data_IF_369933947326
#
_entry.id   IF_369933947326
#
_cell.length_a   1.000
_cell.length_b   1.000
_cell.length_c   1.000
_cell.angle_alpha   90.00
_cell.angle_beta   90.00
_cell.angle_gamma   90.00
#
_symmetry.space_group_name_H-M   'P 1'
#
loop_
_entity.id
_entity.type
_entity.pdbx_description
1 polymer ?
#
# COMPACT_ATOMS: atom_id res chain seq x y z
N UNK A 1 7.90 5.66 -18.02
CA UNK A 1 8.11 6.94 -17.75
C UNK A 1 7.12 7.75 -17.04
N UNK A 2 6.09 7.43 -16.53
CA UNK A 2 4.94 8.11 -16.37
C UNK A 2 4.55 7.71 -14.46
N UNK A 3 5.07 6.03 -14.53
CA UNK A 3 5.14 5.44 -13.03
C UNK A 3 5.58 6.26 -11.98
N UNK A 4 6.84 6.34 -12.22
CA UNK A 4 7.63 7.15 -11.22
C UNK A 4 6.77 8.54 -10.06
N UNK A 5 6.40 9.28 -11.47
CA UNK A 5 5.42 10.27 -11.34
C UNK A 5 4.54 10.04 -10.28
N UNK A 6 3.18 9.16 -10.80
CA UNK A 6 2.45 9.16 -9.68
C UNK A 6 2.60 8.48 -8.17
N UNK A 7 4.33 8.76 -7.88
CA UNK A 7 4.44 8.38 -6.77
C UNK A 7 5.15 9.13 -6.18
N UNK A 8 5.99 10.26 -6.92
CA UNK A 8 7.02 11.24 -6.37
C UNK A 8 6.23 12.58 -6.67
N UNK A 9 5.13 12.56 -7.21
CA UNK A 9 4.18 13.79 -6.50
C UNK A 9 3.44 13.92 -5.38
N UNK A 10 2.83 12.95 -5.00
CA UNK A 10 2.39 12.77 -3.67
C UNK A 10 3.58 13.25 -2.81
N UNK A 11 4.96 12.62 -2.77
CA UNK A 11 5.48 12.56 -1.78
C UNK A 11 6.57 14.15 -1.49
N UNK A 12 6.60 14.87 -3.19
CA UNK A 12 7.03 16.11 -2.53
C UNK A 12 5.98 16.91 -2.95
N UNK A 13 4.87 16.88 -2.73
CA UNK A 13 3.51 17.58 -2.15
C UNK A 13 3.83 17.94 -0.85
N UNK A 14 3.37 16.70 -0.42
CA UNK A 14 3.28 16.63 1.20
C UNK A 14 4.86 17.00 1.98
N UNK A 15 6.02 17.32 1.02
CA UNK A 15 6.95 18.04 1.80
C UNK A 15 6.71 19.35 1.83
N UNK A 16 6.47 19.89 0.38
CA UNK A 16 5.97 21.27 0.29
C UNK A 16 4.64 21.71 0.96
N UNK A 17 4.00 20.98 1.39
CA UNK A 17 2.96 21.38 2.16
C UNK A 17 3.18 21.57 3.57
N UNK A 18 4.29 20.94 3.91
CA UNK A 18 5.08 21.02 5.58
C UNK A 18 6.02 21.87 5.40
N UNK A 19 6.80 22.23 4.60
CA UNK A 19 8.22 23.60 4.05
C UNK A 19 6.79 24.57 4.19
N UNK A 20 5.61 24.97 3.71
CA UNK A 20 4.97 25.90 3.32
C UNK A 20 4.16 26.49 4.36
N UNK A 21 4.02 25.40 5.53
CA UNK A 21 2.86 25.69 6.36
C UNK A 21 3.95 27.22 7.73
N UNK A 22 4.50 27.46 7.32
CA UNK A 22 5.09 28.50 7.74
C UNK A 22 5.02 29.95 7.26
N UNK A 23 4.34 29.75 5.82
CA UNK A 23 3.97 31.39 5.10
C UNK A 23 2.71 31.13 5.06
N UNK A 24 1.82 30.26 5.46
CA UNK A 24 0.79 30.71 5.89
C UNK A 24 -0.43 29.20 5.95
N UNK A 25 -1.58 29.31 6.63
CA UNK A 25 -2.24 28.49 7.13
C UNK A 25 -3.14 27.94 5.59
N UNK A 26 -3.64 28.54 4.83
CA UNK A 26 -4.27 28.41 3.28
C UNK A 26 -3.02 27.71 2.33
N UNK A 27 -1.82 27.71 2.81
CA UNK A 27 -0.86 27.56 1.35
C UNK A 27 -0.88 25.78 1.58
N UNK A 28 -0.57 24.66 2.24
CA UNK A 28 -0.34 24.03 2.06
C UNK A 28 -1.99 22.92 1.83
N UNK A 29 -3.00 23.36 2.03
CA UNK A 29 -4.70 22.99 1.76
C UNK A 29 -4.64 23.15 -0.05
N UNK A 30 -4.36 23.96 -0.66
CA UNK A 30 -4.12 24.19 -1.77
C UNK A 30 -3.27 23.69 -2.82
N UNK A 31 -1.72 23.36 -2.05
CA UNK A 31 -0.61 22.59 -2.71
C UNK A 31 -1.41 20.82 -2.28
N UNK A 32 -1.79 20.83 -1.45
CA UNK A 32 -2.26 19.29 -1.40
C UNK A 32 -3.53 19.11 -2.09
N UNK A 33 -4.38 19.64 -2.03
CA UNK A 33 -5.39 19.61 -3.51
C UNK A 33 -4.98 19.50 -5.32
N UNK A 34 -3.68 20.67 -5.57
CA UNK A 34 -3.29 20.61 -6.52
C UNK A 34 -2.24 19.18 -6.65
N UNK A 35 -1.79 18.69 -5.69
CA UNK A 35 -1.10 18.00 -5.77
C UNK A 35 -1.62 16.25 -6.27
N UNK A 36 -2.89 16.42 -5.20
CA UNK A 36 -3.75 15.01 -6.14
C UNK A 36 -4.58 15.09 -7.05
N UNK A 37 -4.68 16.23 -7.35
CA UNK A 37 -5.25 16.29 -8.19
C UNK A 37 -4.74 16.17 -9.86
N UNK A 38 -3.51 16.58 -9.81
CA UNK A 38 -2.18 16.27 -10.61
C UNK A 38 -2.48 14.72 -11.17
N UNK A 39 -2.25 13.96 -9.45
CA UNK A 39 -2.31 12.18 -9.13
C UNK A 39 -3.17 12.09 -9.91
N UNK A 40 -4.74 12.36 -9.90
CA UNK A 40 -5.27 12.02 -10.28
C UNK A 40 -5.69 12.03 -11.81
N UNK A 41 -5.66 13.93 -12.69
CA UNK A 41 -5.03 13.88 -13.40
C UNK A 41 -4.29 12.15 -14.45
N UNK A 42 -3.06 12.39 -13.63
CA UNK A 42 -2.08 11.70 -14.74
C UNK A 42 -2.38 9.97 -14.38
N UNK A 43 -3.31 9.79 -13.56
CA UNK A 43 -3.81 8.26 -13.52
C UNK A 43 -5.16 8.22 -14.27
N UNK A 44 -5.96 8.96 -14.43
CA UNK A 44 -6.90 9.25 -15.53
C UNK A 44 -6.22 9.38 -16.87
N UNK A 45 -5.34 9.92 -17.29
CA UNK A 45 -4.36 10.14 -18.45
C UNK A 45 -4.09 8.38 -19.02
N UNK A 46 -3.19 8.16 -17.84
CA UNK A 46 -3.03 6.46 -18.60
C UNK A 46 -4.04 5.36 -18.30
N UNK A 47 -5.48 5.81 -17.27
CA UNK A 47 -6.33 5.30 -17.90
C UNK A 47 -6.93 5.51 -19.61
N UNK A 48 -7.07 6.73 -19.76
CA UNK A 48 -7.90 7.13 -21.52
C UNK A 48 -6.92 6.52 -22.31
N UNK A 49 -5.60 6.35 -22.13
CA UNK A 49 -4.25 5.95 -22.80
C UNK A 49 -3.98 4.46 -23.65
N UNK A 50 -4.47 3.43 -22.31
CA UNK A 50 -4.26 2.32 -22.25
C UNK A 50 -5.55 1.23 -22.89
N UNK A 51 -5.40 0.23 -23.63
CA UNK A 51 -6.65 -0.67 -23.42
C UNK A 51 -6.30 -1.98 -22.46
N UNK A 52 -6.26 -1.47 -21.30
CA UNK A 52 -6.83 -1.88 -20.04
C UNK A 52 -8.24 -3.29 -20.03
N UNK A 53 -8.22 -4.49 -20.15
CA UNK A 53 -8.67 -5.38 -19.83
C UNK A 53 -8.42 -5.68 -18.58
N UNK A 54 -9.79 -5.81 -17.23
CA UNK A 54 -9.65 -6.15 -16.22
C UNK A 54 -9.87 -8.07 -16.10
N UNK A 55 -9.92 -8.79 -17.62
CA UNK A 55 -9.61 -9.59 -17.48
C UNK A 55 -8.49 -10.50 -18.22
N UNK A 56 -7.65 -10.56 -17.79
CA UNK A 56 -6.93 -11.38 -18.62
C UNK A 56 -6.95 -13.22 -18.19
N UNK A 57 -6.87 -13.65 -19.66
CA UNK A 57 -6.99 -15.25 -19.77
C UNK A 57 -5.70 -15.72 -19.00
N UNK A 58 -5.61 -16.54 -18.18
CA UNK A 58 -5.02 -17.73 -17.64
C UNK A 58 -3.43 -17.12 -18.26
N UNK A 59 -2.71 -16.38 -17.28
CA UNK A 59 -1.13 -16.41 -17.73
C UNK A 59 -0.69 -15.07 -17.20
N UNK A 60 0.70 -14.64 -16.87
CA UNK A 60 1.53 -13.70 -16.70
C UNK A 60 0.87 -12.13 -17.16
N UNK A 61 0.51 -11.50 -16.04
CA UNK A 61 0.52 -10.42 -16.35
C UNK A 61 0.97 -9.47 -16.88
N UNK A 62 0.12 -9.01 -18.62
CA UNK A 62 0.64 -8.49 -19.58
C UNK A 62 0.44 -6.93 -18.98
N UNK A 63 1.40 -6.37 -18.59
CA UNK A 63 1.43 -5.23 -18.07
C UNK A 63 1.67 -4.03 -19.19
N UNK A 64 0.65 -2.76 -19.07
CA UNK A 64 0.28 -1.81 -20.35
C UNK A 64 1.09 -0.87 -20.43
N UNK A 65 2.25 -0.57 -19.20
CA UNK A 65 3.14 0.30 -18.86
C UNK A 65 4.10 -0.29 -17.90
N UNK A 66 5.65 -0.21 -17.78
CA UNK A 66 6.16 -0.35 -16.79
C UNK A 66 7.79 0.83 -17.14
N UNK A 67 8.26 0.73 -15.80
CA UNK A 67 9.59 1.63 -15.35
C UNK A 67 10.17 0.45 -14.36
N UNK A 68 11.46 0.10 -15.13
CA UNK A 68 12.59 -1.05 -14.26
C UNK A 68 13.51 -0.20 -14.23
N UNK A 69 14.74 -0.11 -13.13
CA UNK A 69 15.18 0.62 -12.86
C UNK A 69 15.96 -0.44 -11.54
N UNK A 70 17.22 -0.79 -12.00
CA UNK A 70 18.51 -1.35 -10.72
C UNK A 70 18.60 -0.61 -9.64
N UNK A 71 18.45 -1.00 -8.11
CA UNK A 71 18.53 -0.50 -6.91
C UNK A 71 19.52 -1.00 -6.32
N UNK A 72 19.17 -2.39 -6.22
CA UNK A 72 20.14 -2.92 -4.83
C UNK A 72 20.59 -4.37 -5.43
N UNK A 73 21.83 -3.88 -7.11
CA UNK A 73 21.65 -4.66 -7.47
C UNK A 73 22.38 -6.18 -6.90
N UNK A 74 23.21 -5.94 -5.95
CA UNK A 74 24.18 -7.23 -4.99
C UNK A 74 22.69 -8.28 -4.42
N UNK A 75 21.69 -7.87 -4.55
CA UNK A 75 20.67 -8.52 -4.29
C UNK A 75 19.05 -8.55 -5.12
N UNK A 76 19.65 -8.36 -5.80
CA UNK A 76 18.63 -8.14 -7.06
C UNK A 76 17.40 -7.83 -6.76
N UNK A 77 17.41 -6.24 -6.31
CA UNK A 77 16.39 -5.34 -5.95
C UNK A 77 16.45 -4.24 -6.98
N UNK A 78 15.12 -4.36 -7.21
CA UNK A 78 14.92 -3.34 -8.44
C UNK A 78 13.67 -2.49 -7.93
N UNK A 79 13.91 -1.10 -8.60
CA UNK A 79 12.44 0.15 -8.86
C UNK A 79 11.76 -0.56 -9.69
N UNK A 80 11.46 -1.86 -9.66
CA UNK A 80 10.29 -1.92 -11.36
C UNK A 80 8.94 -2.07 -10.39
N UNK A 81 8.48 -0.99 -11.47
CA UNK A 81 6.98 -0.40 -11.27
C UNK A 81 6.37 -0.88 -12.48
N UNK A 82 5.07 -1.38 -12.37
CA UNK A 82 4.22 -1.88 -13.57
C UNK A 82 3.08 -1.44 -13.38
N UNK A 83 1.87 -1.38 -14.45
CA UNK A 83 0.64 -1.21 -13.95
C UNK A 83 -0.36 -2.13 -15.36
N UNK A 84 -1.27 -2.62 -14.37
CA UNK A 84 -2.05 -3.61 -14.95
C UNK A 84 -3.74 -3.08 -14.91
N UNK A 85 -4.68 -3.70 -15.52
CA UNK A 85 -6.11 -3.06 -15.12
C UNK A 85 -6.57 -3.19 -13.66
N UNK A 86 -5.86 -4.29 -12.61
CA UNK A 86 -6.27 -4.29 -11.38
C UNK A 86 -5.67 -2.79 -10.96
N UNK A 87 -3.85 -3.05 -11.33
CA UNK A 87 -3.53 -1.66 -10.68
C UNK A 87 -3.85 -0.05 -10.88
N UNK A 88 -4.36 0.20 -12.08
CA UNK A 88 -4.71 1.27 -12.33
C UNK A 88 -5.86 1.25 -11.93
N UNK A 89 -6.97 0.39 -11.79
CA UNK A 89 -7.98 0.96 -11.04
C UNK A 89 -8.32 1.28 -9.54
N UNK A 90 -6.77 0.55 -8.92
CA UNK A 90 -6.49 0.93 -7.66
C UNK A 90 -5.76 2.22 -7.76
N UNK A 91 -5.00 2.71 -8.12
CA UNK A 91 -4.46 4.07 -8.40
C UNK A 91 -5.38 5.19 -8.79
N UNK A 92 -6.57 5.12 -9.77
CA UNK A 92 -7.37 6.11 -9.75
C UNK A 92 -8.42 6.46 -8.44
N UNK A 93 -8.98 5.25 -7.86
CA UNK A 93 -9.40 5.27 -6.86
C UNK A 93 -8.81 6.12 -5.92
N UNK A 94 -7.41 5.39 -5.69
CA UNK A 94 -6.87 6.29 -4.27
C UNK A 94 -6.71 8.08 -4.88
N UNK A 95 -6.31 8.38 -6.00
CA UNK A 95 -6.40 9.62 -6.87
C UNK A 95 -7.53 10.45 -6.61
N UNK A 96 -8.55 9.61 -6.44
CA UNK A 96 -9.98 10.46 -6.48
C UNK A 96 -10.54 10.54 -4.57
N UNK A 97 -9.88 9.10 -4.25
CA UNK A 97 -10.15 9.49 -2.66
C UNK A 97 -9.52 10.30 -1.85
N UNK A 98 -8.68 10.35 -2.29
CA UNK A 98 -7.56 11.52 -1.91
C UNK A 98 -7.33 13.02 -2.06
N UNK A 99 -8.28 13.29 -3.01
CA UNK A 99 -8.85 14.73 -3.64
C UNK A 99 -9.75 14.63 -2.35
N UNK A 100 -10.89 13.88 -2.12
CA UNK A 100 -11.87 14.13 -1.48
C UNK A 100 -11.16 13.95 0.13
N UNK A 101 -9.96 13.22 0.45
CA UNK A 101 -9.79 13.45 1.73
C UNK A 101 -9.23 14.82 1.83
N UNK A 102 -8.54 15.63 1.10
CA UNK A 102 -7.76 16.96 0.96
C UNK A 102 -9.29 17.87 1.05
N UNK A 103 -10.55 17.78 0.82
CA UNK A 103 -11.46 18.55 0.58
C UNK A 103 -12.27 18.81 1.68
N UNK A 104 -12.74 17.48 2.59
CA UNK A 104 -13.04 16.93 4.23
C UNK A 104 -12.03 17.12 4.73
N UNK A 105 -11.08 17.31 4.86
CA UNK A 105 -9.77 17.67 6.17
C UNK A 105 -10.05 19.71 5.86
N UNK A 106 -10.21 20.08 4.82
CA UNK A 106 -10.40 21.45 4.92
C UNK A 106 -10.61 22.54 6.15
N UNK A 107 -11.79 21.95 6.58
CA UNK A 107 -12.65 22.79 7.82
C UNK A 107 -12.46 21.88 9.04
N UNK A 108 -11.51 20.63 9.29
CA UNK A 108 -11.60 19.72 10.51
C UNK A 108 -10.52 20.32 10.89
N UNK A 109 -8.88 20.72 9.99
CA UNK A 109 -7.52 20.73 10.28
C UNK A 109 -7.35 22.27 10.99
N UNK A 110 -7.12 22.24 12.10
CA UNK A 110 -6.85 23.99 12.59
C UNK A 110 -5.50 24.26 13.38
N UNK A 111 -5.00 22.87 13.20
CA UNK A 111 -3.19 22.89 14.29
C UNK A 111 -2.30 21.71 13.25
N UNK A 112 -1.17 22.28 12.52
CA UNK A 112 -0.36 21.98 11.96
C UNK A 112 -0.72 21.54 10.57
N UNK A 113 -1.51 22.25 10.00
CA UNK A 113 -2.27 21.46 8.41
C UNK A 113 -1.06 21.63 7.34
N UNK A 114 0.18 21.74 7.52
CA UNK A 114 0.91 21.31 6.56
C UNK A 114 1.46 19.77 7.05
N UNK A 115 1.96 20.08 8.30
CA UNK A 115 2.69 18.32 8.77
C UNK A 115 0.99 17.20 8.42
N UNK A 116 0.09 17.82 8.71
CA UNK A 116 -1.23 16.87 8.27
C UNK A 116 -1.27 16.21 6.92
N UNK A 117 -0.91 17.28 6.03
CA UNK A 117 -1.03 16.73 4.65
C UNK A 117 0.09 15.93 3.84
N UNK A 118 1.44 16.42 4.92
CA UNK A 118 2.09 15.74 4.83
C UNK A 118 2.15 14.08 4.52
N UNK A 119 1.76 14.04 5.82
CA UNK A 119 1.44 12.27 6.51
C UNK A 119 0.52 12.29 5.44
N UNK A 120 -0.64 12.70 5.10
CA UNK A 120 -2.11 12.26 4.06
C UNK A 120 -1.26 12.10 2.84
N UNK A 121 -0.27 12.78 2.15
CA UNK A 121 0.00 12.70 0.62
C UNK A 121 1.28 11.20 0.81
N UNK A 122 1.57 11.28 2.04
CA UNK A 122 2.77 10.05 2.16
C UNK A 122 2.06 8.70 2.18
N UNK A 123 1.14 8.78 3.01
CA UNK A 123 0.03 7.59 2.74
C UNK A 123 -0.23 7.42 1.16
N UNK A 124 -1.26 8.25 0.64
CA UNK A 124 -1.57 7.85 -0.50
C UNK A 124 -0.55 7.75 -1.34
N UNK A 125 0.81 8.27 -1.75
CA UNK A 125 2.11 7.88 -2.56
C UNK A 125 2.29 6.42 -2.05
N UNK A 126 2.53 6.32 -0.56
CA UNK A 126 2.98 4.87 -0.29
C UNK A 126 1.89 3.64 -1.04
N UNK A 127 0.58 3.81 -0.84
CA UNK A 127 -0.02 3.02 -1.64
C UNK A 127 0.03 3.07 -3.43
N UNK A 128 -0.13 4.28 -3.80
CA UNK A 128 0.27 4.23 -4.87
C UNK A 128 1.38 3.48 -5.10
N UNK A 129 2.25 3.31 -4.81
CA UNK A 129 3.64 2.43 -4.42
C UNK A 129 3.54 1.26 -4.56
N UNK A 130 2.59 0.53 -3.04
CA UNK A 130 1.53 -0.42 -3.03
C UNK A 130 1.06 -1.23 -4.44
N UNK A 131 0.65 -0.25 -5.22
CA UNK A 131 -0.42 -0.80 -6.42
C UNK A 131 0.85 -1.22 -7.49
N UNK A 132 1.75 -0.40 -7.69
CA UNK A 132 2.82 -0.27 -9.04
C UNK A 132 4.08 -1.42 -8.94
N UNK A 133 4.11 -1.54 -7.55
CA UNK A 133 5.27 -2.15 -7.19
C UNK A 133 5.67 -3.81 -7.85
N UNK A 134 6.17 -4.06 -8.44
CA UNK A 134 6.29 -5.41 -8.98
C UNK A 134 7.80 -6.23 -8.40
N UNK A 135 8.16 -5.41 -7.68
CA UNK A 135 9.19 -6.20 -6.95
C UNK A 135 9.31 -6.37 -5.34
N UNK A 136 9.06 -7.46 -4.82
CA UNK A 136 8.49 -7.82 -3.58
C UNK A 136 9.29 -7.12 -2.71
N UNK A 137 10.55 -6.74 -2.67
CA UNK A 137 10.98 -5.99 -1.60
C UNK A 137 10.57 -4.34 -2.04
N UNK A 138 10.20 -3.66 -2.98
CA UNK A 138 10.00 -2.72 -3.21
C UNK A 138 8.27 -2.88 -2.56
N UNK A 139 7.57 -3.65 -2.93
CA UNK A 139 6.64 -3.34 -2.52
C UNK A 139 6.01 -3.80 -0.63
N UNK A 140 6.98 -4.24 -0.21
CA UNK A 140 7.22 -4.62 1.32
C UNK A 140 7.58 -3.14 1.73
N UNK A 141 8.36 -1.99 1.15
CA UNK A 141 8.96 -0.94 1.65
C UNK A 141 7.77 -0.12 1.65
N UNK A 142 6.93 0.39 0.39
CA UNK A 142 5.85 1.12 0.24
C UNK A 142 4.74 0.51 1.62
N UNK A 143 4.33 -0.88 1.49
CA UNK A 143 3.85 -1.43 2.34
C UNK A 143 4.14 -0.73 3.68
N UNK A 144 5.49 -0.77 3.96
CA UNK A 144 5.12 -0.44 5.52
C UNK A 144 5.56 1.46 5.55
N UNK A 145 6.12 2.11 4.29
CA UNK A 145 6.22 3.37 3.98
C UNK A 145 4.94 3.84 4.84
N UNK A 146 3.68 3.80 4.60
CA UNK A 146 2.31 4.23 4.16
C UNK A 146 1.75 4.13 5.58
N UNK A 147 2.33 2.95 6.49
CA UNK A 147 1.84 2.76 8.44
C UNK A 147 2.76 3.79 8.99
N UNK A 148 3.36 4.33 8.48
CA UNK A 148 3.66 5.32 9.52
C UNK A 148 3.64 6.85 9.30
N UNK A 149 3.29 7.25 8.35
CA UNK A 149 2.33 8.70 8.18
C UNK A 149 1.09 8.13 9.02
N UNK A 150 -0.19 7.18 8.85
CA UNK A 150 -1.20 6.52 9.41
C UNK A 150 -0.70 6.72 10.50
N UNK A 151 -0.32 5.97 11.48
CA UNK A 151 0.43 6.66 12.40
C UNK A 151 -0.02 7.83 13.05
N UNK A 152 1.03 8.73 13.25
CA UNK A 152 1.04 10.27 13.08
C UNK A 152 -0.59 10.75 13.02
N UNK A 153 -1.27 10.01 12.00
CA UNK A 153 -2.51 11.06 11.53
C UNK A 153 -3.88 10.47 12.57
N UNK A 154 -3.47 9.62 13.22
CA UNK A 154 -4.81 9.39 14.46
C UNK A 154 -3.80 9.78 15.70
N UNK A 155 -2.47 9.36 15.81
CA UNK A 155 -2.05 10.17 17.60
C UNK A 155 -2.08 11.66 17.46
N UNK A 156 -1.67 12.40 16.29
CA UNK A 156 -2.16 13.93 16.44
C UNK A 156 -3.35 14.44 16.33
N UNK A 157 -4.32 13.90 15.33
CA UNK A 157 -5.37 14.53 14.68
C UNK A 157 -6.34 13.37 15.02
N UNK A 158 -6.45 12.48 16.02
CA UNK A 158 -7.57 11.37 16.03
C UNK A 158 -8.55 12.68 16.92
N UNK A 159 -9.93 11.75 16.91
CA UNK A 159 -10.89 12.27 17.86
C UNK A 159 -10.49 11.69 19.05
N UNK A 160 -11.11 12.01 20.10
CA UNK A 160 -11.18 11.32 21.63
C UNK A 160 -12.30 10.51 21.61
N UNK A 161 -12.11 8.86 21.67
CA UNK A 161 -13.08 7.86 22.30
C UNK A 161 -14.37 8.05 22.96
N UNK A 162 -15.01 7.63 22.73
CA UNK A 162 -16.23 7.34 23.76
C UNK A 162 -16.30 6.71 24.65
N UNK A 163 -15.06 5.58 24.77
CA UNK A 163 -14.58 4.38 26.00
C UNK A 163 -13.79 4.70 26.60
N UNK A 164 -13.57 5.86 26.32
CA UNK A 164 -12.01 7.00 27.90
C UNK A 164 -10.44 6.39 26.60
N UNK A 165 -10.44 4.94 25.78
CA UNK A 165 -9.14 5.19 25.25
C UNK A 165 -8.48 6.04 24.57
N UNK A 166 -7.25 6.35 24.94
CA UNK A 166 -7.03 7.59 24.16
C UNK A 166 -6.34 7.33 22.25
N UNK A 167 -6.26 7.80 21.81
CA UNK A 167 -5.96 8.12 19.98
C UNK A 167 -4.64 7.53 19.83
N UNK A 168 -3.64 7.62 21.17
CA UNK A 168 -1.97 7.22 20.97
C UNK A 168 -2.87 5.94 21.07
N UNK A 169 -3.08 5.44 22.25
CA UNK A 169 -3.33 3.67 22.22
C UNK A 169 -3.51 3.03 21.34
N UNK A 170 -5.04 3.80 20.56
CA UNK A 170 -5.66 3.12 19.28
C UNK A 170 -4.45 3.17 18.26
N UNK A 171 -3.97 4.19 17.79
CA UNK A 171 -2.85 4.26 16.86
C UNK A 171 -1.41 3.49 17.15
N UNK A 172 -0.97 3.30 18.39
CA UNK A 172 0.08 2.28 19.03
C UNK A 172 -0.74 0.78 18.43
N UNK A 173 -1.70 0.79 19.25
CA UNK A 173 -2.22 -1.07 18.52
C UNK A 173 -2.82 -1.07 17.40
N UNK A 174 -3.34 -0.04 16.44
CA UNK A 174 -2.89 -0.25 14.80
C UNK A 174 -1.49 -0.24 14.28
N UNK A 175 -0.57 0.52 14.54
CA UNK A 175 0.77 0.14 14.38
C UNK A 175 1.25 -1.39 14.50
N UNK A 176 1.20 -2.08 15.88
CA UNK A 176 1.90 -2.61 16.29
C UNK A 176 1.02 -4.01 15.56
N UNK A 177 -0.48 -4.65 15.57
CA UNK A 177 -0.88 -5.10 14.56
C UNK A 177 -0.36 -5.29 13.17
N UNK A 178 -0.13 -3.71 12.74
CA UNK A 178 -0.25 -4.47 11.16
C UNK A 178 1.48 -4.33 10.66
N UNK A 179 2.49 -3.76 11.85
CA UNK A 179 3.83 -3.99 11.49
C UNK A 179 4.24 -5.46 12.38
N UNK A 180 3.53 -5.68 12.95
CA UNK A 180 4.01 -7.21 13.42
C UNK A 180 3.53 -8.27 12.48
N UNK A 181 2.81 -8.01 11.55
CA UNK A 181 1.91 -8.70 10.54
C UNK A 181 2.69 -8.49 9.10
N UNK A 182 3.18 -7.02 8.71
CA UNK A 182 3.96 -7.17 7.94
C UNK A 182 5.42 -7.73 8.29
N UNK A 183 5.99 -7.44 9.42
CA UNK A 183 7.50 -8.52 9.33
C UNK A 183 7.04 -9.96 9.28
N UNK A 184 6.26 -10.71 9.61
CA UNK A 184 6.09 -11.94 9.08
C UNK A 184 5.65 -12.26 7.34
N UNK A 185 5.16 -11.61 6.91
CA UNK A 185 5.48 -11.29 5.22
C UNK A 185 6.99 -10.91 4.90
N UNK A 186 8.05 -10.15 5.10
CA UNK A 186 8.82 -9.93 5.25
C UNK A 186 9.82 -11.12 5.02
N UNK A 187 9.57 -12.17 6.23
CA UNK A 187 10.16 -13.34 6.63
C UNK A 187 9.87 -14.32 5.55
N UNK A 188 8.39 -14.24 5.23
CA UNK A 188 8.34 -15.03 3.86
C UNK A 188 8.41 -14.64 2.40
N UNK A 189 8.85 -13.09 2.16
CA UNK A 189 9.23 -12.82 1.01
C UNK A 189 10.57 -13.51 0.43
N UNK A 190 11.47 -13.17 1.94
CA UNK A 190 13.11 -13.17 2.04
C UNK A 190 13.25 -14.89 1.90
N UNK A 191 12.39 -15.80 2.70
CA UNK A 191 12.07 -17.30 2.49
C UNK A 191 12.26 -17.63 1.17
N UNK A 192 10.87 -17.24 0.35
CA UNK A 192 10.87 -17.76 -1.09
C UNK A 192 11.94 -16.90 -1.67
N UNK A 193 12.59 -16.13 -1.47
CA UNK A 193 13.79 -15.52 -1.95
C UNK A 193 14.91 -16.34 -2.42
N UNK A 194 15.35 -17.21 -0.89
CA UNK A 194 16.46 -17.86 -0.51
C UNK A 194 16.01 -19.22 -1.04
N UNK A 195 14.87 -19.71 -1.56
CA UNK A 195 14.18 -20.87 -2.53
C UNK A 195 14.27 -20.80 -3.64
N UNK A 196 13.98 -19.72 -4.38
CA UNK A 196 14.41 -19.87 -5.51
C UNK A 196 15.79 -20.18 -5.59
N UNK A 197 16.44 -18.80 -4.71
CA UNK A 197 18.11 -19.07 -5.48
C UNK A 197 18.58 -20.36 -5.21
N UNK A 198 18.31 -21.24 -4.22
CA UNK A 198 18.94 -22.63 -4.30
C UNK A 198 18.38 -23.61 -5.14
N UNK A 199 17.19 -22.91 -6.06
CA UNK A 199 16.97 -23.67 -7.48
C UNK A 199 17.59 -22.82 -8.15
N UNK A 200 17.73 -21.80 -8.31
CA UNK A 200 18.54 -20.83 -9.82
C UNK A 200 19.53 -20.62 -9.92
N UNK A 201 19.91 -20.45 -8.47
CA UNK A 201 21.44 -19.64 -8.14
C UNK A 201 20.88 -18.21 -8.15
N UNK A 202 20.24 -17.53 -8.74
CA UNK A 202 19.84 -15.98 -8.98
C UNK A 202 19.50 -15.96 -7.86
N UNK A 203 19.83 -14.19 -7.14
CA UNK A 203 19.09 -13.46 -6.29
C UNK A 203 18.20 -12.74 -7.04
N UNK A 204 17.22 -12.49 -6.46
CA UNK A 204 15.60 -11.59 -7.34
C UNK A 204 14.66 -11.14 -6.66
N UNK A 205 14.09 -10.52 -6.19
CA UNK A 205 12.92 -10.02 -5.43
C UNK A 205 11.76 -9.75 -7.15
N UNK A 206 12.04 -10.12 -8.20
CA UNK A 206 11.15 -9.68 -8.97
C UNK A 206 9.93 -10.74 -9.48
N UNK A 207 8.67 -10.31 -8.94
CA UNK A 207 7.90 -10.76 -9.06
C UNK A 207 7.47 -12.05 -9.87
N UNK A 208 7.74 -11.92 -11.61
CA UNK A 208 7.78 -12.61 -12.41
C UNK A 208 8.49 -13.59 -12.62
N UNK A 209 9.88 -13.35 -11.94
CA UNK A 209 10.92 -14.41 -12.02
C UNK A 209 10.60 -15.50 -10.62
N UNK A 210 9.93 -15.09 -8.96
CA UNK A 210 9.24 -15.38 -8.46
C UNK A 210 8.36 -16.28 -8.97
N UNK A 211 7.59 -16.33 -9.47
CA UNK A 211 6.65 -17.36 -9.87
C UNK A 211 6.57 -18.66 -9.98
N UNK A 212 7.91 -18.45 -11.03
CA UNK A 212 9.08 -19.57 -11.49
C UNK A 212 9.57 -20.64 -10.48
N UNK A 213 9.41 -19.80 -9.12
CA UNK A 213 10.24 -20.72 -8.43
C UNK A 213 9.79 -22.34 -7.80
N UNK A 214 10.72 -23.32 -8.08
CA UNK A 214 9.77 -24.93 -7.82
C UNK A 214 10.06 -24.79 -6.44
N UNK A 215 8.92 -25.58 -5.30
CA UNK A 215 8.79 -25.29 -4.02
C UNK A 215 8.01 -26.53 -4.18
N UNK A 216 8.44 -27.44 -2.95
CA UNK A 216 8.12 -28.34 -2.27
C UNK A 216 6.38 -28.01 -1.43
N UNK A 217 5.47 -28.88 -1.75
CA UNK A 217 4.06 -28.60 -0.93
C UNK A 217 4.21 -27.53 0.43
N UNK A 218 5.22 -28.50 1.19
CA UNK A 218 4.94 -27.77 2.59
C UNK A 218 5.56 -26.48 2.47
N UNK A 219 6.61 -26.47 1.86
CA UNK A 219 7.69 -24.75 1.73
C UNK A 219 6.09 -23.81 0.75
N UNK A 220 5.81 -24.46 -0.17
CA UNK A 220 5.07 -23.58 -0.48
C UNK A 220 3.58 -23.27 0.05
N UNK A 221 3.05 -23.77 1.24
CA UNK A 221 1.83 -23.63 2.24
C UNK A 221 2.68 -22.75 3.52
N UNK A 222 4.06 -23.00 3.53
CA UNK A 222 3.92 -22.20 4.84
C UNK A 222 4.51 -20.72 4.39
N UNK A 223 4.54 -20.38 3.45
CA UNK A 223 5.27 -19.61 2.86
C UNK A 223 3.71 -18.33 2.43
N UNK A 224 2.77 -19.28 2.31
CA UNK A 224 1.33 -19.15 1.65
C UNK A 224 0.77 -17.84 2.93
N UNK A 225 1.06 -19.27 4.33
CA UNK A 225 0.54 -18.92 5.54
C UNK A 225 1.24 -17.29 5.64
N UNK A 226 2.29 -17.42 5.32
CA UNK A 226 3.07 -16.19 6.32
C UNK A 226 2.59 -14.82 5.14
N UNK A 227 1.91 -14.78 3.59
CA UNK A 227 1.86 -13.81 3.60
C UNK A 227 0.03 -13.62 3.90
N UNK A 228 -0.17 -14.65 3.77
CA UNK A 228 -1.79 -14.60 3.81
C UNK A 228 -2.30 -13.82 5.69
N UNK A 229 -1.13 -14.14 6.22
CA UNK A 229 -1.31 -13.64 7.98
C UNK A 229 -0.94 -12.37 7.46
N UNK A 230 -0.22 -11.85 7.02
CA UNK A 230 0.01 -10.44 6.95
C UNK A 230 -1.18 -9.42 6.06
N UNK A 231 -1.47 -9.88 4.99
CA UNK A 231 -2.84 -9.60 4.61
C UNK A 231 -3.98 -9.59 5.35
N UNK A 232 -4.33 -10.62 6.07
CA UNK A 232 -5.77 -10.99 6.95
C UNK A 232 -5.80 -10.14 7.89
N UNK A 233 -4.52 -9.94 8.71
CA UNK A 233 -4.33 -8.97 9.35
C UNK A 233 -4.58 -7.22 9.02
N UNK A 234 -4.12 -7.19 8.27
CA UNK A 234 -4.87 -5.70 7.76
C UNK A 234 -5.92 -5.79 6.92
N UNK A 235 -6.49 -6.68 6.25
CA UNK A 235 -8.04 -6.85 5.89
C UNK A 235 -8.65 -7.18 6.91
N UNK A 236 -9.10 -6.71 7.87
CA UNK A 236 -9.38 -7.35 9.10
C UNK A 236 -10.14 -8.50 9.14
N UNK A 237 -9.41 -9.53 8.73
CA UNK A 237 -10.30 -10.62 8.97
C UNK A 237 -10.28 -11.78 10.39
N UNK A 238 -11.79 -11.80 10.82
CA UNK A 238 -12.12 -12.92 12.20
C UNK A 238 -10.93 -13.84 12.07
N UNK A 239 -10.22 -14.03 13.35
CA UNK A 239 -10.17 -12.95 14.62
C UNK A 239 -9.08 -12.01 14.84
N UNK A 240 -8.77 -11.19 13.70
CA UNK A 240 -7.47 -10.65 13.72
C UNK A 240 -7.63 -9.40 13.20
N UNK A 241 -9.19 -8.82 13.64
CA UNK A 241 -9.85 -7.83 13.43
C UNK A 241 -9.63 -6.49 14.79
N UNK A 242 -8.92 -6.70 15.46
CA UNK A 242 -9.28 -6.26 16.73
C UNK A 242 -8.80 -5.01 16.52
N UNK A 243 -7.61 -4.59 15.91
CA UNK A 243 -7.07 -3.00 15.34
C UNK A 243 -8.09 -2.01 14.89
N UNK A 244 -9.14 -2.39 14.02
CA UNK A 244 -9.94 -2.25 13.36
C UNK A 244 -11.08 -1.08 14.16
N UNK A 245 -12.01 -1.81 15.06
CA UNK A 245 -12.76 -0.45 15.76
C UNK A 245 -12.09 0.86 16.39
N UNK A 246 -11.47 0.41 16.94
CA UNK A 246 -10.33 1.70 17.58
C UNK A 246 -9.77 2.54 16.81
N UNK A 247 -9.05 2.02 15.57
CA UNK A 247 -8.68 2.74 14.58
C UNK A 247 -9.34 3.69 13.89
N UNK A 248 -10.49 3.25 13.35
CA UNK A 248 -12.03 3.94 12.33
C UNK A 248 -12.18 5.12 13.19
N UNK A 249 -12.56 4.51 14.30
CA UNK A 249 -13.55 5.41 15.52
C UNK A 249 -13.11 7.02 15.53
N UNK A 250 -11.16 6.64 15.96
CA UNK A 250 -10.32 7.39 16.60
C UNK A 250 -9.63 8.27 15.16
N UNK A 251 -9.72 7.62 14.05
CA UNK A 251 -9.01 8.41 12.90
C UNK A 251 -9.77 9.88 12.49
N UNK A 252 -9.04 10.93 11.94
CA UNK A 252 -9.83 11.95 11.96
C UNK A 252 -10.65 11.77 10.39
N UNK A 253 -11.64 12.65 9.75
CA UNK A 253 -12.39 11.91 8.84
C UNK A 253 -11.79 11.97 7.56
N UNK A 254 -11.17 12.56 7.53
CA UNK A 254 -9.58 12.44 6.28
C UNK A 254 -9.31 11.27 6.41
N UNK A 255 -8.28 10.69 7.27
CA UNK A 255 -8.13 9.43 7.96
C UNK A 255 -8.89 8.13 7.50
N UNK A 256 -10.02 8.41 8.18
CA UNK A 256 -10.79 7.44 7.72
C UNK A 256 -11.74 7.32 6.68
N UNK A 257 -11.50 8.15 5.36
CA UNK A 257 -11.89 7.97 4.66
C UNK A 257 -10.86 7.48 4.03
N UNK A 258 -9.24 7.55 4.24
CA UNK A 258 -8.02 6.70 3.35
C UNK A 258 -8.44 5.63 3.86
N UNK A 259 -8.41 5.26 5.55
CA UNK A 259 -8.19 3.79 6.25
C UNK A 259 -9.22 3.02 5.78
N UNK A 260 -10.92 3.22 5.44
CA UNK A 260 -11.65 2.54 4.89
C UNK A 260 -11.66 2.58 3.55
N UNK A 261 -11.32 3.63 2.33
CA UNK A 261 -11.41 3.57 1.49
C UNK A 261 -10.34 2.66 0.86
N UNK A 262 -8.86 3.06 0.85
CA UNK A 262 -7.84 2.72 0.08
C UNK A 262 -6.93 1.32 1.22
N UNK A 263 -6.82 1.79 2.66
CA UNK A 263 -5.58 1.12 3.08
C UNK A 263 -6.33 -0.35 3.45
N UNK A 264 -7.33 -0.84 3.79
CA UNK A 264 -7.88 -1.86 3.45
C UNK A 264 -7.95 -2.74 1.97
N UNK A 265 -7.99 -2.51 0.96
CA UNK A 265 -7.62 -2.54 -0.78
C UNK A 265 -6.25 -2.81 -0.81
N UNK A 266 -5.50 -2.91 -0.29
CA UNK A 266 -3.66 -2.83 -0.16
C UNK A 266 -3.74 -4.57 0.25
N UNK A 267 -3.93 -4.94 1.02
CA UNK A 267 -4.15 -6.41 1.42
C UNK A 267 -5.11 -7.18 0.58
N UNK A 268 -6.47 -6.81 0.25
CA UNK A 268 -7.15 -7.47 -1.14
C UNK A 268 -5.84 -7.51 -2.11
N UNK A 269 -5.42 -6.08 -2.51
CA UNK A 269 -4.84 -6.67 -3.79
C UNK A 269 -3.44 -7.28 -4.03
N UNK A 270 -3.08 -7.58 -2.58
CA UNK A 270 -1.75 -8.35 -1.96
C UNK A 270 -1.98 -9.64 -1.68
N UNK A 271 -3.34 -10.07 -1.77
CA UNK A 271 -3.82 -11.56 -1.78
C UNK A 271 -3.97 -11.77 -2.84
N UNK A 272 -4.75 -10.80 -3.81
CA UNK A 272 -4.83 -11.46 -5.42
C UNK A 272 -3.96 -11.26 -6.69
N UNK A 273 -2.65 -10.21 -6.06
CA UNK A 273 -1.65 -10.12 -6.84
C UNK A 273 -0.17 -11.24 -6.83
N UNK A 274 -0.11 -11.24 -4.74
CA UNK A 274 0.99 -12.19 -5.04
C UNK A 274 1.02 -13.21 -3.99
N UNK A 275 -0.31 -13.43 -3.31
CA UNK A 275 -0.61 -14.45 -2.06
C UNK A 275 -0.93 -15.83 -3.67
N UNK A 276 -1.96 -15.59 -4.03
CA UNK A 276 -2.89 -16.86 -5.05
C UNK A 276 -2.41 -16.76 -6.23
N UNK A 277 -1.29 -16.49 -6.54
CA UNK A 277 -0.63 -16.39 -7.96
C UNK A 277 0.66 -17.10 -7.26
N UNK A 278 1.81 -16.73 -6.46
CA UNK A 278 2.84 -17.00 -6.14
C UNK A 278 2.55 -18.77 -5.25
N UNK A 279 1.49 -19.36 -4.92
CA UNK A 279 1.25 -19.99 -4.21
C UNK A 279 -0.17 -20.95 -3.92
N UNK A 280 -0.65 -21.02 -5.68
CA UNK A 280 -1.55 -21.35 -6.34
C UNK A 280 -2.26 -22.97 -5.62
N UNK A 281 -1.55 -23.67 -5.21
CA UNK A 281 -2.04 -25.48 -4.57
C UNK A 281 -2.20 -25.11 -3.60
N UNK A 282 -1.27 -24.18 -2.45
CA UNK A 282 -1.27 -24.05 -1.03
C UNK A 282 -2.94 -23.22 -1.10
N UNK A 283 -2.79 -22.32 -2.07
CA UNK A 283 -3.95 -21.37 -1.78
C UNK A 283 -5.13 -21.94 -1.80
N UNK A 284 -5.07 -23.16 -2.84
CA UNK A 284 -6.30 -23.94 -3.27
C UNK A 284 -6.74 -24.99 -1.94
N UNK A 285 -5.85 -25.31 -1.65
CA UNK A 285 -6.04 -26.41 -0.22
C UNK A 285 -6.43 -25.68 0.82
N UNK A 286 -5.84 -24.53 0.66
CA UNK A 286 -6.64 -23.62 2.15
C UNK A 286 -7.65 -22.76 2.28
N UNK A 287 -7.94 -22.65 1.36
CA UNK A 287 -9.03 -21.92 0.53
C UNK A 287 -10.54 -21.80 1.81
N UNK A 288 -11.11 -23.57 1.92
CA UNK A 288 -11.99 -23.75 2.45
C UNK A 288 -11.47 -23.76 4.21
N UNK A 289 -10.61 -23.53 4.36
CA UNK A 289 -10.20 -22.89 5.86
C UNK A 289 -10.56 -21.30 6.10
N UNK A 290 -10.08 -20.19 5.28
CA UNK A 290 -10.06 -19.21 4.99
C UNK A 290 -11.88 -18.29 5.16
N UNK A 291 -12.32 -19.49 4.68
CA UNK A 291 -14.18 -18.77 4.43
C UNK A 291 -14.62 -19.12 5.48
#
# INVERSE_FOLDING_TARGET
MLLPWLILIPFIGGFLCWQTERFGVKVPRWIALITMGLTLALSLQLWLQGGYSLTQSAGIPQWQSEFDMPWIPRFGISIHLAIDGLSLLMVVLTGLLGVLAVLCSWKEIEKYQGFFHLNLMWILGGVIGVFLAIDMFLFFFFWEMMLVPMYFLIALWGHKASDGKTRITAATKFFIYTQASGLVMLIAILALVFVHYNATGVWTFNYEELLNTPMSSGVEYLLMLGFFIAFAVKMPVVPLHGWLPDAHSQAPTAGSVDLAGILLKTAAYGLLRFSLPLFPNASAEFAPIAM
#
